data_IF_532101581944
#
_entry.id   IF_532101581944
#
_cell.length_a   1.000
_cell.length_b   1.000
_cell.length_c   1.000
_cell.angle_alpha   90.00
_cell.angle_beta   90.00
_cell.angle_gamma   90.00
#
_symmetry.space_group_name_H-M   'P 1'
#
loop_
_entity.id
_entity.type
_entity.pdbx_description
1 polymer ?
#
# COMPACT_ATOMS: atom_id res chain seq x y z
N UNK A 1 12.22 12.66 26.95
CA UNK A 1 12.34 12.95 25.38
C UNK A 1 13.21 12.63 24.98
N UNK A 2 14.12 13.40 25.32
CA UNK A 2 15.58 13.51 24.71
C UNK A 2 16.33 11.99 24.78
N UNK A 3 16.45 11.21 26.04
CA UNK A 3 16.55 10.11 26.44
C UNK A 3 16.00 8.70 25.55
N UNK A 4 15.41 8.51 25.18
CA UNK A 4 14.04 8.18 24.50
C UNK A 4 14.80 8.10 23.17
N UNK A 5 14.67 9.08 22.71
CA UNK A 5 15.41 9.60 21.02
C UNK A 5 16.58 8.62 20.86
N UNK A 6 17.57 8.96 21.97
CA UNK A 6 18.99 8.39 22.41
C UNK A 6 18.94 6.90 22.06
N UNK A 7 17.94 6.21 22.66
CA UNK A 7 18.00 4.83 22.86
C UNK A 7 17.63 4.13 22.00
N UNK A 8 16.72 5.14 21.04
CA UNK A 8 16.06 4.23 19.79
C UNK A 8 16.12 5.34 18.43
N UNK A 9 17.87 5.52 18.68
CA UNK A 9 17.74 6.57 17.62
C UNK A 9 17.69 5.57 16.31
N UNK A 10 19.08 4.57 16.00
CA UNK A 10 18.85 3.75 14.85
C UNK A 10 17.83 3.33 14.40
N UNK A 11 16.64 2.82 15.08
CA UNK A 11 15.61 2.61 14.54
C UNK A 11 14.82 3.78 14.08
N UNK A 12 14.90 4.99 14.69
CA UNK A 12 14.46 5.84 14.12
C UNK A 12 14.64 6.39 13.11
N UNK A 13 15.70 6.28 13.16
CA UNK A 13 16.56 6.44 11.56
C UNK A 13 16.18 6.12 10.09
N UNK A 14 16.41 4.30 10.60
CA UNK A 14 15.62 3.52 9.88
C UNK A 14 14.70 3.29 9.59
N UNK A 15 13.38 3.71 9.58
CA UNK A 15 11.88 3.97 9.55
C UNK A 15 11.98 5.27 8.67
N UNK A 16 12.81 6.19 9.02
CA UNK A 16 12.73 7.39 8.72
C UNK A 16 13.60 7.16 7.00
N UNK A 17 14.39 6.55 6.86
CA UNK A 17 14.74 6.32 5.42
C UNK A 17 13.48 4.70 4.88
N UNK A 18 13.13 4.27 5.66
CA UNK A 18 12.06 3.52 4.65
C UNK A 18 10.96 4.24 4.25
N UNK A 19 10.45 5.16 4.99
CA UNK A 19 9.22 6.58 4.76
C UNK A 19 9.84 7.40 3.47
N UNK A 20 11.33 7.24 3.75
CA UNK A 20 11.53 8.03 2.44
C UNK A 20 12.10 7.31 1.17
N UNK A 21 12.48 6.21 1.17
CA UNK A 21 11.89 5.12 -0.01
C UNK A 21 10.91 4.98 -0.38
N UNK A 22 9.80 4.95 0.64
CA UNK A 22 8.88 4.52 -0.12
C UNK A 22 7.93 5.82 -0.72
N UNK A 23 8.12 7.11 -0.18
CA UNK A 23 7.93 8.29 -0.68
C UNK A 23 8.38 8.82 -2.32
N UNK A 24 9.66 7.93 -2.23
CA UNK A 24 10.68 8.07 -3.67
C UNK A 24 10.04 7.15 -4.53
N UNK A 25 9.90 5.92 -4.09
CA UNK A 25 8.92 5.38 -4.76
C UNK A 25 7.93 5.72 -5.95
N UNK A 26 6.70 6.88 -5.13
CA UNK A 26 5.91 6.99 -5.61
C UNK A 26 5.69 8.62 -6.49
N UNK A 27 6.85 8.99 -6.00
CA UNK A 27 6.75 10.58 -6.88
C UNK A 27 6.85 10.35 -8.40
N UNK A 28 7.43 9.78 -8.70
CA UNK A 28 7.06 9.65 -10.40
C UNK A 28 5.66 9.94 -10.62
N UNK A 29 4.69 9.06 -10.30
CA UNK A 29 2.91 8.41 -10.63
C UNK A 29 2.66 10.04 -10.08
N UNK A 30 3.23 10.68 -9.20
CA UNK A 30 2.48 11.97 -8.57
C UNK A 30 2.76 12.88 -9.41
N UNK A 31 3.99 13.00 -9.31
CA UNK A 31 4.76 13.94 -10.35
C UNK A 31 4.29 14.07 -11.74
N UNK A 32 4.18 12.97 -12.62
CA UNK A 32 3.70 12.34 -14.07
C UNK A 32 1.77 12.87 -14.19
N UNK A 33 1.29 12.47 -13.16
CA UNK A 33 0.11 12.40 -12.78
C UNK A 33 -0.65 11.20 -13.89
N UNK A 34 0.26 10.06 -13.70
CA UNK A 34 -0.54 8.69 -14.31
C UNK A 34 0.04 7.46 -13.87
N UNK A 35 -0.09 6.25 -13.42
CA UNK A 35 0.25 5.09 -13.42
C UNK A 35 0.11 4.21 -14.77
N UNK A 36 1.27 3.99 -14.68
CA UNK A 36 1.64 3.17 -15.95
C UNK A 36 0.75 1.68 -15.90
N UNK A 37 -0.27 1.57 -17.19
CA UNK A 37 -0.93 0.12 -17.31
C UNK A 37 -0.37 -0.48 -17.24
N UNK A 38 -1.04 -2.06 -16.64
CA UNK A 38 -0.67 -3.34 -16.73
C UNK A 38 -1.86 -4.13 -16.78
N UNK A 39 -1.50 -5.01 -17.57
CA UNK A 39 -2.76 -6.14 -17.86
C UNK A 39 -3.56 -6.36 -16.71
N UNK A 40 -3.82 -7.04 -15.80
CA UNK A 40 -4.07 -6.83 -14.25
C UNK A 40 -4.74 -5.23 -13.77
N UNK A 41 -4.08 -4.40 -13.95
CA UNK A 41 -4.16 -3.25 -13.19
C UNK A 41 -5.39 -2.27 -13.12
N UNK A 42 -6.02 -2.41 -14.15
CA UNK A 42 -7.71 -1.96 -14.21
C UNK A 42 -8.34 -2.89 -13.26
N UNK A 43 -8.41 -4.00 -13.53
CA UNK A 43 -9.22 -5.25 -12.84
C UNK A 43 -9.06 -4.49 -11.38
N UNK A 44 -7.56 -4.60 -10.73
CA UNK A 44 -7.77 -4.47 -9.40
C UNK A 44 -7.36 -2.66 -8.98
N UNK A 45 -7.51 -1.51 -10.14
CA UNK A 45 -8.21 -0.28 -9.81
C UNK A 45 -10.03 -0.30 -9.23
N UNK A 46 -10.75 -1.20 -10.36
CA UNK A 46 -11.91 -1.08 -10.14
C UNK A 46 -12.52 -2.06 -8.48
N UNK A 47 -11.41 -3.18 -8.31
CA UNK A 47 -11.86 -3.31 -7.02
C UNK A 47 -11.61 -2.65 -6.02
N UNK A 48 -10.81 -1.51 -5.88
CA UNK A 48 -10.68 -0.67 -4.74
C UNK A 48 -11.27 0.39 -5.03
N UNK A 49 -11.99 0.64 -5.92
CA UNK A 49 -12.92 1.58 -6.15
C UNK A 49 -14.14 0.95 -5.78
N UNK A 50 -14.50 -0.15 -6.60
CA UNK A 50 -15.89 -0.73 -5.45
C UNK A 50 -15.75 -0.78 -3.87
N UNK A 51 -14.44 -1.31 -3.56
CA UNK A 51 -14.65 -1.27 -1.63
C UNK A 51 -15.00 0.15 -1.47
N UNK A 52 -14.27 1.05 -1.88
CA UNK A 52 -14.50 2.37 -1.75
C UNK A 52 -15.66 3.15 -1.62
N UNK A 53 -16.42 2.92 -2.84
CA UNK A 53 -17.89 2.95 -3.00
C UNK A 53 -19.07 2.35 -1.83
N UNK A 54 -18.51 0.91 -1.69
CA UNK A 54 -19.42 0.21 -0.63
C UNK A 54 -18.99 0.93 1.16
N UNK A 55 -18.09 1.35 0.92
CA UNK A 55 -17.37 1.81 2.62
C UNK A 55 -18.50 3.46 2.75
N UNK A 56 -18.38 4.18 1.49
CA UNK A 56 -19.07 5.35 1.83
C UNK A 56 -20.71 4.84 1.96
N UNK A 57 -20.67 3.75 1.36
CA UNK A 57 -22.72 3.91 1.74
C UNK A 57 -22.63 2.90 2.94
N UNK A 58 -22.05 2.96 3.57
CA UNK A 58 -22.18 1.82 4.98
C UNK A 58 -21.82 0.44 4.75
N UNK A 59 -21.79 -0.32 3.43
CA UNK A 59 -21.54 -1.41 3.50
C UNK A 59 -19.74 -1.74 3.52
N UNK A 60 -19.52 -2.32 5.08
CA UNK A 60 -18.15 -2.43 5.16
C UNK A 60 -17.64 -4.16 4.88
N UNK A 61 -18.84 -4.90 4.44
CA UNK A 61 -18.45 -6.18 4.13
C UNK A 61 -18.67 -6.14 2.79
N UNK A 62 -18.08 -5.81 1.83
CA UNK A 62 -18.70 -5.69 0.21
C UNK A 62 -18.50 -7.21 -0.44
N UNK A 63 -19.39 -8.12 -0.37
CA UNK A 63 -19.04 -9.22 -0.87
C UNK A 63 -19.32 -9.08 -2.41
N UNK A 64 -20.95 -8.96 -2.93
CA UNK A 64 -21.00 -8.49 -4.37
C UNK A 64 -20.52 -7.22 -5.11
N UNK A 65 -20.46 -6.86 -6.26
CA UNK A 65 -20.17 -5.61 -6.62
C UNK A 65 -21.16 -4.83 -8.00
N UNK A 66 -20.92 -4.01 -7.03
CA UNK A 66 -22.11 -3.70 -7.76
C UNK A 66 -22.22 -2.01 -8.37
N UNK A 67 -20.93 -1.09 -8.49
CA UNK A 67 -20.45 -0.50 -8.22
C UNK A 67 -19.94 -0.09 -9.78
N UNK A 68 -18.87 -1.35 -9.92
CA UNK A 68 -17.82 -1.43 -10.58
C UNK A 68 -18.54 -2.49 -11.72
N UNK A 69 -17.66 -3.24 -13.00
CA UNK A 69 -17.63 -3.91 -13.64
C UNK A 69 -19.36 -4.09 -14.46
N UNK A 70 -19.31 -3.23 -14.76
CA UNK A 70 -20.63 -2.94 -15.83
C UNK A 70 -21.80 -2.77 -14.85
N UNK A 71 -21.84 -2.95 -13.29
CA UNK A 71 -23.05 -2.96 -12.59
C UNK A 71 -23.96 -4.29 -12.72
N UNK A 72 -23.63 -5.26 -13.20
CA UNK A 72 -24.01 -6.37 -13.48
C UNK A 72 -24.72 -7.30 -12.07
N UNK A 73 -23.28 -7.05 -10.86
CA UNK A 73 -23.72 -7.67 -9.79
C UNK A 73 -22.65 -8.70 -10.08
N UNK A 74 -21.25 -8.58 -9.31
CA UNK A 74 -20.17 -9.72 -9.63
C UNK A 74 -19.89 -9.88 -8.07
N UNK A 75 -19.93 -11.14 -7.47
CA UNK A 75 -19.58 -11.71 -6.33
C UNK A 75 -17.85 -12.27 -5.77
N UNK A 76 -17.02 -11.05 -6.43
CA UNK A 76 -15.74 -11.07 -6.96
C UNK A 76 -14.81 -11.07 -5.09
N UNK A 77 -15.37 -10.54 -3.90
CA UNK A 77 -14.77 -10.43 -2.91
C UNK A 77 -15.60 -11.61 -1.76
N UNK A 78 -16.10 -12.28 -2.50
CA UNK A 78 -16.37 -14.03 -2.09
C UNK A 78 -15.35 -15.02 -2.40
N UNK A 79 -14.81 -14.71 -3.63
CA UNK A 79 -13.99 -15.42 -4.23
C UNK A 79 -12.34 -15.05 -4.17
N UNK A 80 -12.24 -13.60 -3.87
CA UNK A 80 -10.68 -12.95 -3.81
C UNK A 80 -10.27 -12.29 -2.41
N UNK A 81 -9.39 -12.51 -1.68
CA UNK A 81 -9.12 -11.60 -0.57
C UNK A 81 -9.05 -10.42 -1.19
N UNK A 82 -9.61 -9.87 0.00
CA UNK A 82 -9.96 -7.63 -0.40
C UNK A 82 -9.47 -7.11 1.11
N UNK A 83 -8.65 -7.92 1.57
CA UNK A 83 -8.36 -7.02 2.71
C UNK A 83 -7.08 -6.38 2.74
N UNK A 84 -6.58 -6.77 1.89
CA UNK A 84 -4.90 -6.39 1.57
C UNK A 84 -5.40 -4.73 0.26
N UNK A 85 -6.65 -4.88 -0.43
CA UNK A 85 -6.56 -3.54 -0.92
C UNK A 85 -7.36 -2.49 0.00
N UNK A 86 -8.02 -2.89 1.04
CA UNK A 86 -8.87 -1.82 1.67
C UNK A 86 -7.78 -0.65 2.11
N UNK A 87 -6.62 -0.40 2.43
CA UNK A 87 -5.69 0.49 2.39
C UNK A 87 -6.11 1.79 1.09
N UNK A 88 -5.95 1.36 -0.35
CA UNK A 88 -5.82 1.89 -1.52
C UNK A 88 -7.75 2.55 -1.29
N UNK A 89 -8.27 1.89 -0.64
CA UNK A 89 -10.32 1.74 -0.76
C UNK A 89 -9.67 3.59 0.44
N UNK A 90 -9.53 3.12 1.47
CA UNK A 90 -9.15 4.36 2.25
C UNK A 90 -8.63 5.42 1.60
N UNK A 91 -7.20 5.40 1.36
CA UNK A 91 -6.65 6.61 0.11
C UNK A 91 -7.96 6.92 -0.84
N UNK A 92 -8.42 6.26 -1.45
CA UNK A 92 -9.32 6.63 -3.10
C UNK A 92 -10.48 7.39 -1.88
N UNK A 93 -10.96 7.14 -0.81
CA UNK A 93 -11.65 7.87 -0.01
C UNK A 93 -11.59 9.41 0.59
N UNK A 94 -10.42 9.42 0.62
CA UNK A 94 -9.45 10.33 1.30
C UNK A 94 -9.34 11.38 0.17
N UNK A 95 -8.39 10.91 -0.74
CA UNK A 95 -8.24 11.76 -1.79
C UNK A 95 -9.12 11.81 -3.36
N UNK A 96 -9.53 12.82 -3.62
CA UNK A 96 -10.10 13.04 -5.05
C UNK A 96 -9.66 12.84 -6.25
N UNK A 97 -8.52 12.90 -6.36
CA UNK A 97 -7.67 12.33 -7.29
C UNK A 97 -6.61 10.97 -7.39
N UNK A 98 -7.40 10.24 -7.80
CA UNK A 98 -7.47 9.05 -8.47
C UNK A 98 -5.86 8.42 -8.24
N UNK A 99 -4.93 9.06 -9.27
CA UNK A 99 -3.37 8.50 -9.33
C UNK A 99 -2.80 9.22 -7.80
N UNK A 100 -2.90 10.09 -6.99
CA UNK A 100 -2.44 10.27 -5.93
C UNK A 100 -2.94 9.30 -4.78
N UNK A 101 -4.26 8.49 -4.58
CA UNK A 101 -4.97 7.75 -4.22
C UNK A 101 -4.34 6.31 -3.98
N UNK A 102 -3.84 5.53 -5.30
CA UNK A 102 -3.87 4.45 -5.34
C UNK A 102 -1.68 4.69 -5.31
N UNK A 103 -1.20 5.70 -6.07
CA UNK A 103 0.38 5.95 -5.37
C UNK A 103 0.57 5.61 -3.60
N UNK A 104 -0.32 6.42 -2.83
CA UNK A 104 -0.29 6.11 -1.38
C UNK A 104 -0.51 4.82 -1.10
N UNK A 105 -1.00 4.18 -1.83
CA UNK A 105 -1.56 2.99 -1.92
C UNK A 105 -0.84 2.07 -1.87
N UNK A 106 0.05 2.21 -3.03
CA UNK A 106 1.35 1.54 -3.47
C UNK A 106 3.11 1.62 -2.57
N UNK A 107 2.79 3.39 -2.11
CA UNK A 107 3.48 3.89 -0.89
C UNK A 107 3.81 3.35 0.50
N UNK A 108 2.38 2.81 0.83
CA UNK A 108 2.57 1.92 1.96
C UNK A 108 2.84 0.44 2.37
N UNK A 109 2.50 -0.22 1.49
CA UNK A 109 3.06 -1.13 0.75
C UNK A 109 4.42 -1.43 0.17
N UNK A 110 5.26 -0.56 -0.24
CA UNK A 110 6.65 -0.34 -0.31
C UNK A 110 6.97 -0.16 1.26
N UNK A 111 6.56 0.81 1.83
CA UNK A 111 6.92 0.84 3.51
C UNK A 111 6.88 -0.61 4.04
N UNK A 112 5.73 -1.07 4.37
CA UNK A 112 5.64 -2.30 4.80
C UNK A 112 6.11 -3.30 4.46
N UNK A 113 6.61 -3.81 2.88
CA UNK A 113 7.28 -4.40 2.58
C UNK A 113 9.04 -4.59 2.97
N UNK A 114 9.74 -3.21 3.20
CA UNK A 114 10.87 -2.66 3.46
C UNK A 114 11.34 -3.41 4.54
N UNK A 115 9.54 -3.05 5.76
CA UNK A 115 10.05 -3.66 6.74
C UNK A 115 9.73 -4.90 7.18
N UNK A 116 8.93 -5.44 6.90
CA UNK A 116 8.78 -7.31 6.77
C UNK A 116 10.14 -7.83 6.43
N UNK A 117 10.70 -7.52 5.21
CA UNK A 117 12.31 -8.10 4.86
C UNK A 117 13.02 -7.82 5.76
N UNK A 118 13.46 -6.69 6.13
CA UNK A 118 14.10 -6.10 7.39
C UNK A 118 13.72 -7.49 8.14
N UNK A 119 12.92 -7.24 8.70
CA UNK A 119 13.23 -8.00 10.05
C UNK A 119 12.95 -9.70 10.24
N UNK A 120 12.14 -10.08 8.73
CA UNK A 120 12.52 -11.17 8.81
C UNK A 120 13.78 -11.81 8.09
N UNK A 121 14.31 -10.97 7.36
CA UNK A 121 16.12 -11.53 7.24
C UNK A 121 17.29 -11.14 8.22
N UNK A 122 16.73 -10.27 9.27
CA UNK A 122 17.45 -9.68 10.39
C UNK A 122 17.73 -10.92 11.38
N UNK A 123 15.95 -11.49 11.71
CA UNK A 123 15.82 -13.06 11.84
C UNK A 123 16.53 -13.98 11.64
N UNK A 124 17.18 -13.83 10.22
CA UNK A 124 17.60 -15.48 9.60
C UNK A 124 19.16 -15.03 10.35
N UNK A 125 19.69 -13.87 9.68
CA UNK A 125 21.02 -13.53 9.13
C UNK A 125 21.76 -13.13 10.61
N UNK A 126 21.01 -12.28 11.53
CA UNK A 126 21.46 -11.38 12.67
C UNK A 126 22.29 -10.35 11.91
N UNK A 127 22.28 -10.36 10.90
CA UNK A 127 23.35 -8.84 9.97
C UNK A 127 22.29 -7.90 10.09
N UNK A 128 22.11 -6.43 10.31
CA UNK A 128 21.51 -5.53 10.39
C UNK A 128 22.04 -5.04 8.90
N UNK A 129 23.37 -5.23 8.29
CA UNK A 129 23.28 -4.41 7.02
C UNK A 129 23.00 -5.14 6.13
N UNK A 130 23.38 -6.35 6.12
CA UNK A 130 22.79 -7.74 5.11
C UNK A 130 20.93 -7.56 4.88
N UNK A 131 20.47 -7.36 6.06
CA UNK A 131 19.08 -6.76 5.86
C UNK A 131 18.61 -6.09 5.19
N UNK A 132 19.48 -4.72 5.57
CA UNK A 132 19.09 -3.89 4.85
C UNK A 132 19.18 -3.49 3.30
N UNK A 133 20.22 -4.33 3.07
CA UNK A 133 20.52 -4.49 1.46
C UNK A 133 19.55 -5.64 1.04
N UNK A 134 18.66 -6.80 1.79
CA UNK A 134 18.00 -7.71 0.88
C UNK A 134 16.76 -7.07 1.60
N UNK A 135 16.77 -6.04 2.15
CA UNK A 135 15.25 -5.28 2.42
C UNK A 135 15.23 -4.17 0.61
N UNK A 136 16.06 -3.74 0.68
CA UNK A 136 15.88 -2.95 -0.52
C UNK A 136 15.82 -3.32 -2.09
N UNK A 137 16.82 -4.76 -2.34
CA UNK A 137 16.98 -5.56 -3.12
C UNK A 137 15.05 -6.17 -3.94
N UNK A 138 14.51 -6.92 -2.42
CA UNK A 138 13.36 -7.39 -2.61
C UNK A 138 11.74 -6.61 -2.80
#
# INVERSE_FOLDING_TARGET
MKEYVQKHRSKIILELIFILLAILFVLPFVSHGFIPAGDDLGYHFDRVIEIADNFKHGNFFPQMYTYTFYRFGYLLNSFYPWLTIVPFAIFKNIFSNQVIAFAWGFGLYIFAGLNITYHVSNKLFKNKVQSFFTALIY
#
